data_IF_416620482089
#
_entry.id   IF_416620482089
#
_cell.length_a   1.000
_cell.length_b   1.000
_cell.length_c   1.000
_cell.angle_alpha   90.00
_cell.angle_beta   90.00
_cell.angle_gamma   90.00
#
_symmetry.space_group_name_H-M   'P 1'
#
loop_
_entity.id
_entity.type
_entity.pdbx_description
1 polymer ?
#
# COMPACT_ATOMS: atom_id res chain seq x y z
N UNK A 1 6.16 -7.51 -2.11
CA UNK A 1 5.22 -6.50 -1.78
C UNK A 1 3.55 -6.87 -0.59
N UNK A 2 3.97 -8.48 -0.20
CA UNK A 2 2.95 -8.58 0.78
C UNK A 2 3.55 -7.67 2.11
N UNK A 3 4.41 -7.48 2.38
CA UNK A 3 4.66 -6.96 4.17
C UNK A 3 4.16 -5.55 3.91
N UNK A 4 4.75 -4.83 2.37
CA UNK A 4 3.71 -3.43 2.38
C UNK A 4 2.34 -3.63 2.39
N UNK A 5 2.02 -4.69 1.65
CA UNK A 5 0.07 -4.62 2.54
C UNK A 5 -0.15 -4.69 3.54
N UNK A 6 0.40 -5.51 4.30
CA UNK A 6 0.39 -5.85 5.81
C UNK A 6 0.84 -4.90 6.68
N UNK A 7 1.65 -3.85 6.37
CA UNK A 7 2.05 -2.42 7.23
C UNK A 7 0.85 -1.54 6.64
N UNK A 8 0.35 -1.26 5.70
CA UNK A 8 -0.94 -0.21 5.00
C UNK A 8 -2.27 -0.86 5.80
N UNK A 9 -2.43 -2.33 5.53
CA UNK A 9 -3.59 -2.64 6.20
C UNK A 9 -3.71 -2.02 7.70
N UNK A 10 -2.65 -2.57 8.62
CA UNK A 10 -2.77 -2.09 10.28
C UNK A 10 -2.77 -0.90 10.33
N UNK A 11 -2.33 0.18 9.17
CA UNK A 11 -2.71 1.55 9.04
C UNK A 11 -4.59 2.06 8.58
N UNK A 12 -5.14 0.73 8.45
CA UNK A 12 -6.48 0.85 7.43
C UNK A 12 -6.73 1.20 6.31
N UNK A 13 -5.54 1.19 5.70
CA UNK A 13 -5.65 1.34 4.01
C UNK A 13 -5.43 0.01 3.63
N UNK A 14 -6.98 -0.32 2.94
CA UNK A 14 -6.95 -1.54 2.52
C UNK A 14 -6.76 -1.48 1.03
N UNK A 15 -5.60 -2.88 0.98
CA UNK A 15 -4.56 -2.54 -0.57
C UNK A 15 -5.32 -4.05 -1.15
N UNK A 16 -5.32 -3.74 -2.59
CA UNK A 16 -5.33 -5.61 -3.00
C UNK A 16 -4.04 -5.78 -3.52
N UNK A 17 -3.83 -6.86 -3.53
CA UNK A 17 -2.47 -7.44 -3.81
C UNK A 17 -2.61 -8.67 -4.90
N UNK A 18 -2.24 -8.85 -5.67
CA UNK A 18 -2.12 -9.73 -6.15
C UNK A 18 -1.21 -11.37 -6.78
N UNK A 19 -1.34 -12.05 -6.21
CA UNK A 19 -0.61 -13.47 -6.37
C UNK A 19 -0.42 -14.16 -7.50
N UNK A 20 -0.08 -13.39 -8.72
CA UNK A 20 0.46 -14.07 -10.21
C UNK A 20 2.14 -13.43 -10.03
N UNK A 21 2.50 -14.29 -10.84
CA UNK A 21 3.99 -14.60 -11.15
C UNK A 21 4.58 -13.26 -11.63
N UNK A 22 3.89 -11.87 -12.51
CA UNK A 22 4.36 -11.26 -13.33
C UNK A 22 4.01 -9.73 -12.21
N UNK A 23 3.17 -10.08 -11.41
CA UNK A 23 2.61 -8.85 -10.96
C UNK A 23 2.70 -8.82 -9.20
N UNK A 24 3.08 -10.23 -8.76
CA UNK A 24 3.32 -10.23 -7.18
C UNK A 24 3.93 -9.37 -6.94
N UNK A 25 4.74 -7.96 -7.45
CA UNK A 25 5.22 -7.03 -6.94
C UNK A 25 4.33 -6.07 -6.82
N UNK A 26 3.68 -5.82 -7.72
CA UNK A 26 2.57 -4.87 -7.49
C UNK A 26 1.34 -4.52 -6.37
N UNK A 27 0.90 -3.49 -5.87
CA UNK A 27 0.04 -3.45 -5.12
C UNK A 27 -0.99 -2.59 -5.99
N UNK A 28 -2.53 -2.94 -5.83
CA UNK A 28 -3.39 -1.86 -6.03
C UNK A 28 -4.18 -1.46 -5.48
N UNK A 29 -3.92 0.27 -5.25
CA UNK A 29 -4.21 1.04 -4.51
C UNK A 29 -5.70 1.62 -5.00
N UNK A 30 -6.92 1.64 -4.33
CA UNK A 30 -7.76 2.61 -4.53
C UNK A 30 -8.36 3.84 -3.95
N UNK A 31 -7.67 5.08 -4.37
CA UNK A 31 -7.86 6.67 -4.19
C UNK A 31 -9.45 6.65 -4.25
N UNK A 32 -10.53 6.84 -3.06
CA UNK A 32 -11.48 7.74 -3.38
C UNK A 32 -11.51 9.45 -2.62
N UNK A 33 -11.46 9.34 -1.24
CA UNK A 33 -11.39 10.47 -1.31
C UNK A 33 -9.25 11.60 -0.90
N UNK A 34 -9.45 13.06 -0.81
CA UNK A 34 -7.95 13.72 -0.93
C UNK A 34 -7.45 13.27 0.19
N UNK A 35 -8.49 13.04 1.62
CA UNK A 35 -7.73 12.52 3.39
C UNK A 35 -7.46 11.21 3.01
N UNK A 36 -7.94 10.23 2.28
CA UNK A 36 -7.60 9.17 2.25
C UNK A 36 -5.98 9.51 1.13
N UNK A 37 -6.32 10.10 0.04
CA UNK A 37 -4.86 10.14 -0.09
C UNK A 37 -3.70 11.16 0.35
N UNK A 38 -3.80 11.85 1.23
CA UNK A 38 -3.09 12.16 2.01
C UNK A 38 -2.53 10.72 3.15
N UNK A 39 -3.65 10.20 3.91
CA UNK A 39 -2.82 9.32 4.76
C UNK A 39 -2.42 7.98 4.10
N UNK A 40 -2.39 7.96 2.72
CA UNK A 40 -1.62 6.88 2.42
C UNK A 40 -0.66 7.59 2.13
N UNK A 41 -0.06 8.89 1.62
CA UNK A 41 1.48 9.38 1.42
C UNK A 41 2.08 9.30 2.53
N UNK A 42 1.39 9.37 3.64
CA UNK A 42 1.61 9.54 5.03
C UNK A 42 2.54 8.35 5.34
N UNK A 43 1.71 7.36 4.70
CA UNK A 43 2.44 5.99 5.65
C UNK A 43 3.47 5.51 4.74
N UNK A 44 3.19 5.94 3.67
CA UNK A 44 4.16 5.24 2.48
C UNK A 44 5.29 6.59 2.87
N UNK A 45 5.48 7.57 3.03
CA UNK A 45 6.93 8.16 3.79
C UNK A 45 7.51 7.59 5.32
N UNK A 46 6.26 7.11 5.94
CA UNK A 46 6.93 6.65 7.13
C UNK A 46 7.78 5.51 6.60
N UNK A 47 7.72 4.42 5.56
CA UNK A 47 7.89 3.49 5.51
C UNK A 47 9.28 3.44 5.06
N UNK A 48 10.01 2.87 5.60
CA UNK A 48 11.70 2.61 5.63
C UNK A 48 11.57 1.78 4.09
N UNK A 49 12.65 3.18 3.30
CA UNK A 49 12.71 2.68 1.96
C UNK A 49 13.93 1.56 1.66
N UNK A 50 12.91 0.21 1.38
CA UNK A 50 14.05 -0.90 1.36
C UNK A 50 14.47 -1.39 0.03
N UNK A 51 15.73 0.03 -0.12
CA UNK A 51 16.63 -0.37 -1.20
C UNK A 51 17.53 -1.24 -1.26
#
# INVERSE_FOLDING_TARGET
AAELAAALRQRGIIVRHFRQPRIDQFLRITIGNPEQNAALLSALKSLPDSR
#
